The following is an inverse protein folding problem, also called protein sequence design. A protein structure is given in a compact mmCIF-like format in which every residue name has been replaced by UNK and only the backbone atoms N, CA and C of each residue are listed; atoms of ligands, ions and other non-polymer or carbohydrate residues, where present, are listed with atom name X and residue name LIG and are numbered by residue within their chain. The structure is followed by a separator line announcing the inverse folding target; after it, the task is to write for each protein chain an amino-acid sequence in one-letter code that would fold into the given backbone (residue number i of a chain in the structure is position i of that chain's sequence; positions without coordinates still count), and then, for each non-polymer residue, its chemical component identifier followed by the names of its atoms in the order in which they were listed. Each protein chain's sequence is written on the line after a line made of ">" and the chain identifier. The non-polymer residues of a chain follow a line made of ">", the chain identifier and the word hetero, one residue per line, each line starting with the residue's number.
data_IF_635536783022
#
_entry.id   IF_635536783022
#
_cell.length_a   1.000
_cell.length_b   1.000
_cell.length_c   1.000
_cell.angle_alpha   90.00
_cell.angle_beta   90.00
_cell.angle_gamma   90.00
#
_symmetry.space_group_name_H-M   'P 1'
#
loop_
_entity.id
_entity.type
_entity.pdbx_description
1 polymer ?
#
# COMPACT_ATOMS: atom_id res chain seq x y z
N UNK A 1 1.09 12.17 -0.09
CA UNK A 1 0.30 11.39 -0.65
C UNK A 1 0.22 10.10 -0.53
N UNK A 2 -0.40 9.10 -0.13
CA UNK A 2 -0.60 7.66 0.18
C UNK A 2 -1.37 6.55 -1.15
N UNK A 3 -0.30 5.85 -1.42
CA UNK A 3 -1.15 5.29 -2.28
C UNK A 3 -1.87 3.98 -2.31
N UNK A 4 -2.76 3.68 -2.66
CA UNK A 4 -4.12 2.56 -2.07
C UNK A 4 -3.72 1.38 -3.03
N UNK A 5 -3.74 1.54 -4.31
CA UNK A 5 -3.68 0.81 -5.21
C UNK A 5 -2.73 -0.39 -5.12
N UNK A 6 -1.57 -0.07 -4.81
CA UNK A 6 -0.92 -1.40 -4.55
C UNK A 6 -1.50 -2.27 -2.91
N UNK A 7 -1.71 -1.73 -2.17
CA UNK A 7 -2.02 -2.53 -1.09
C UNK A 7 -3.33 -3.30 -1.52
N UNK A 8 -3.83 -3.27 -2.39
CA UNK A 8 -5.42 -3.93 -2.57
C UNK A 8 -4.54 -4.65 -3.77
N UNK A 9 -3.68 -4.71 -4.50
CA UNK A 9 -3.44 -5.67 -5.50
C UNK A 9 -2.60 -6.28 -4.37
N UNK A 10 -1.54 -6.25 -3.63
CA UNK A 10 -0.79 -7.04 -2.56
C UNK A 10 -1.56 -8.31 -1.69
N UNK A 11 -3.06 -7.36 -1.45
CA UNK A 11 -3.95 -7.98 -0.96
C UNK A 11 -4.48 -9.38 -1.52
N UNK A 12 -4.58 -8.94 -2.90
CA UNK A 12 -5.27 -10.03 -4.04
C UNK A 12 -4.06 -11.14 -4.17
N UNK A 13 -2.94 -10.97 -3.94
CA UNK A 13 -1.47 -11.84 -4.59
C UNK A 13 -1.71 -12.55 -3.34
N UNK A 14 -1.34 -11.85 -2.52
CA UNK A 14 -1.58 -13.06 -0.95
C UNK A 14 -3.25 -14.07 -0.85
N UNK A 15 -3.71 -13.38 -1.53
CA UNK A 15 -4.68 -14.69 -1.09
C UNK A 15 -5.30 -15.84 -1.95
N UNK A 16 -4.63 -15.11 -3.42
CA UNK A 16 -4.99 -15.97 -5.10
C UNK A 16 -3.53 -16.83 -5.04
N UNK A 17 -3.64 -18.02 -5.62
CA UNK A 17 -2.70 -19.02 -6.10
C UNK A 17 -1.37 -18.22 -7.13
N UNK A 18 -0.35 -18.36 -6.83
CA UNK A 18 0.76 -18.10 -8.16
C UNK A 18 -0.05 -18.40 -9.71
N UNK A 19 -0.56 -18.75 -9.86
CA UNK A 19 -1.18 -19.30 -11.11
C UNK A 19 -1.98 -18.55 -12.14
N UNK A 20 -2.92 -17.30 -10.59
CA UNK A 20 -3.93 -16.98 -10.92
C UNK A 20 -3.53 -15.37 -10.99
N UNK A 21 -2.28 -14.70 -10.79
CA UNK A 21 -1.59 -13.40 -10.24
C UNK A 21 -1.65 -12.47 -11.96
N UNK A 22 -2.23 -13.20 -13.02
CA UNK A 22 -1.83 -12.54 -14.41
C UNK A 22 -2.88 -11.46 -14.09
N UNK A 23 -4.62 -12.29 -14.33
CA UNK A 23 -5.41 -11.36 -14.22
C UNK A 23 -5.79 -9.99 -13.10
N UNK A 24 -5.41 -10.31 -11.70
CA UNK A 24 -5.33 -9.32 -11.12
C UNK A 24 -4.21 -8.16 -11.20
N UNK A 25 -2.94 -8.61 -11.84
CA UNK A 25 -2.15 -7.70 -12.08
C UNK A 25 -2.29 -7.27 -13.46
N UNK A 26 -2.95 -7.27 -14.41
CA UNK A 26 -3.10 -6.91 -15.50
C UNK A 26 -4.47 -5.45 -15.45
N UNK A 27 -5.35 -6.51 -14.44
CA UNK A 27 -6.36 -5.65 -14.37
C UNK A 27 -6.10 -4.25 -13.62
N UNK A 28 -5.29 -4.41 -12.66
CA UNK A 28 -4.43 -3.15 -11.92
C UNK A 28 -3.54 -2.27 -12.39
N UNK A 29 -2.91 -3.07 -13.46
CA UNK A 29 -1.91 -2.03 -14.01
C UNK A 29 -2.45 -1.76 -15.18
N UNK A 30 -3.41 -1.54 -15.94
CA UNK A 30 -4.51 -0.81 -16.76
C UNK A 30 -5.43 0.05 -16.10
N UNK A 31 -5.50 -0.40 -14.79
CA UNK A 31 -6.50 1.06 -13.73
C UNK A 31 -5.34 2.16 -13.32
N UNK A 32 -4.27 1.46 -13.33
CA UNK A 32 -3.03 2.46 -12.69
C UNK A 32 -2.42 3.34 -13.94
N UNK A 33 -2.40 2.79 -14.95
CA UNK A 33 -2.04 3.12 -16.14
C UNK A 33 -3.40 4.33 -16.54
N UNK A 34 -4.02 3.89 -16.54
CA UNK A 34 -5.38 4.91 -17.16
C UNK A 34 -5.42 5.91 -16.02
N UNK A 35 -5.29 5.81 -14.54
CA UNK A 35 -5.90 6.92 -13.45
C UNK A 35 -4.08 7.94 -13.42
N UNK A 36 -2.94 7.37 -13.65
CA UNK A 36 -1.75 7.98 -13.98
C UNK A 36 -1.65 9.31 -15.35
N UNK A 37 -2.51 8.45 -16.73
CA UNK A 37 -2.89 9.14 -17.90
C UNK A 37 -3.64 10.63 -17.18
N UNK A 38 -4.42 10.29 -16.67
CA UNK A 38 -5.35 11.33 -16.62
C UNK A 38 -5.56 12.28 -15.28
N UNK A 39 -4.83 11.90 -14.06
CA UNK A 39 -4.61 12.54 -13.05
C UNK A 39 -3.03 12.55 -12.16
N UNK A 40 -2.16 12.08 -13.35
CA UNK A 40 -0.92 12.08 -12.37
C UNK A 40 0.33 13.19 -13.79
N UNK A 41 1.42 11.94 -14.45
CA UNK A 41 2.15 12.34 -14.84
C UNK A 41 1.85 12.20 -16.56
N UNK A 42 0.37 12.14 -16.78
CA UNK A 42 0.33 12.25 -18.59
C UNK A 42 0.60 10.56 -18.87
N UNK A 43 1.03 10.52 -20.23
CA UNK A 43 0.65 9.43 -21.06
C UNK A 43 1.79 8.38 -21.20
N UNK A 44 2.87 9.66 -21.53
CA UNK A 44 4.23 9.33 -21.62
C UNK A 44 4.76 8.31 -20.13
N UNK A 45 4.72 8.50 -19.13
CA UNK A 45 4.92 7.98 -17.85
C UNK A 45 4.14 6.78 -17.60
N UNK A 46 2.65 6.56 -17.53
CA UNK A 46 1.61 6.13 -17.22
C UNK A 46 2.17 4.42 -17.45
N UNK A 47 2.48 4.16 -18.24
CA UNK A 47 2.75 2.62 -18.12
C UNK A 47 4.46 2.70 -17.36
N UNK A 48 4.90 3.14 -17.54
CA UNK A 48 6.25 2.59 -16.86
C UNK A 48 6.08 2.98 -15.18
N UNK A 49 5.71 4.14 -14.55
CA UNK A 49 4.82 4.16 -13.22
C UNK A 49 3.75 2.69 -12.98
N UNK A 50 3.00 2.42 -14.01
CA UNK A 50 2.01 1.48 -13.66
C UNK A 50 2.78 0.21 -13.32
N UNK A 51 3.55 -0.25 -14.09
CA UNK A 51 4.83 -1.26 -14.01
C UNK A 51 5.47 -1.42 -12.30
N UNK A 52 6.16 -0.35 -12.14
CA UNK A 52 6.52 0.14 -11.23
C UNK A 52 5.61 -0.08 -10.03
N UNK A 53 4.35 0.34 -9.91
CA UNK A 53 3.53 -0.11 -9.38
C UNK A 53 2.95 -1.61 -9.06
N UNK A 54 2.87 -1.90 -10.07
CA UNK A 54 2.92 -3.60 -10.03
C UNK A 54 4.06 -4.56 -9.37
N UNK A 55 5.45 -3.73 -10.31
CA UNK A 55 6.44 -4.47 -9.38
C UNK A 55 6.87 -4.82 -7.86
N UNK A 56 6.36 -3.43 -6.96
CA UNK A 56 6.09 -3.28 -5.62
C UNK A 56 5.01 -4.49 -5.07
N UNK A 57 3.81 -4.47 -5.43
CA UNK A 57 3.01 -5.43 -5.02
C UNK A 57 3.64 -6.70 -5.06
N UNK A 58 4.32 -7.68 -6.64
CA UNK A 58 4.28 -8.38 -6.71
C UNK A 58 5.90 -8.67 -5.74
N UNK A 59 6.87 -7.49 -5.52
CA UNK A 59 7.51 -8.00 -4.70
C UNK A 59 7.49 -8.55 -2.66
N UNK A 60 6.73 -7.44 -2.77
CA UNK A 60 5.69 -7.69 -1.31
C UNK A 60 5.59 -8.83 -1.13
N UNK A 61 4.79 -8.99 -2.51
CA UNK A 61 3.87 -10.54 -1.88
C UNK A 61 4.83 -12.04 -1.97
N UNK A 62 5.67 -11.54 -3.10
CA UNK A 62 7.01 -13.07 -3.18
C UNK A 62 7.74 -12.79 -1.58
N UNK A 63 8.32 -11.38 -1.08
CA UNK A 63 8.82 -11.94 0.40
C UNK A 63 8.18 -12.47 1.27
N UNK A 64 7.04 -11.85 1.58
CA UNK A 64 5.72 -12.64 2.06
C UNK A 64 5.99 -13.72 2.55
N UNK A 65 5.20 -14.19 0.56
CA UNK A 65 5.28 -15.53 1.09
C UNK A 65 6.39 -16.26 1.16
N UNK A 66 7.60 -15.66 0.95
CA UNK A 66 9.09 -16.72 1.06
C UNK A 66 9.17 -16.82 2.36
N UNK A 67 9.07 -15.98 3.36
CA UNK A 67 9.31 -15.93 4.75
C UNK A 67 8.51 -16.44 5.34
N UNK A 68 7.10 -15.91 4.87
CA UNK A 68 5.78 -17.02 5.79
C UNK A 68 4.64 -17.33 4.58
N UNK A 69 4.65 -18.86 4.60
CA UNK A 69 4.02 -19.42 3.47
C UNK A 69 2.42 -19.25 3.87
N UNK A 70 2.06 -19.18 5.03
CA UNK A 70 0.84 -19.15 5.71
C UNK A 70 0.59 -17.91 6.06
N UNK A 71 1.01 -16.68 5.80
CA UNK A 71 0.68 -15.44 6.10
C UNK A 71 -0.26 -14.57 5.74
N UNK A 72 -1.28 -15.02 5.21
CA UNK A 72 -2.44 -14.88 4.58
C UNK A 72 -3.43 -13.77 6.62
N UNK A 73 -2.80 -13.65 7.65
CA UNK A 73 -3.74 -13.57 9.22
C UNK A 73 -2.39 -12.99 9.19
N UNK A 74 -2.57 -11.54 9.41
CA UNK A 74 -1.97 -10.52 10.72
C UNK A 74 -2.20 -10.69 12.05
N UNK A 75 -2.24 -11.90 12.63
CA UNK A 75 -2.67 -12.94 13.73
C UNK A 75 -1.44 -12.73 15.10
N UNK A 76 -0.32 -12.52 14.56
CA UNK A 76 1.04 -12.84 15.65
C UNK A 76 1.79 -11.12 15.35
N UNK A 77 2.76 -10.88 16.80
CA UNK A 77 3.32 -9.62 16.28
C UNK A 77 4.42 -10.15 15.06
N UNK A 78 5.25 -11.67 15.32
CA UNK A 78 6.14 -12.21 14.04
C UNK A 78 5.35 -11.64 12.72
N UNK A 79 3.92 -11.91 12.03
CA UNK A 79 3.72 -12.03 10.91
C UNK A 79 3.33 -10.31 10.41
N UNK A 80 3.40 -9.45 11.57
CA UNK A 80 2.98 -7.99 11.43
C UNK A 80 4.35 -7.42 10.91
N UNK A 81 5.16 -8.05 12.18
CA UNK A 81 6.98 -7.69 11.85
C UNK A 81 7.66 -7.62 10.20
N UNK A 82 7.06 -8.94 9.88
CA UNK A 82 7.62 -9.54 8.56
C UNK A 82 6.87 -8.74 7.49
N UNK A 83 5.42 -8.32 7.88
CA UNK A 83 4.49 -7.51 6.81
C UNK A 83 5.02 -5.92 6.93
N UNK A 84 5.55 -5.31 8.17
CA UNK A 84 5.78 -4.31 8.13
C UNK A 84 7.22 -4.21 7.44
N UNK A 85 8.30 -5.10 7.66
CA UNK A 85 9.82 -5.52 6.57
C UNK A 85 9.53 -5.71 5.41
N UNK A 86 8.50 -6.23 4.75
CA UNK A 86 8.09 -6.81 3.41
C UNK A 86 7.45 -5.39 2.86
N UNK A 87 6.19 -5.47 3.13
CA UNK A 87 5.13 -4.25 2.46
C UNK A 87 5.62 -2.78 2.81
N UNK A 88 5.86 -2.48 4.50
CA UNK A 88 5.98 -1.31 4.10
C UNK A 88 7.65 -0.47 4.07
N UNK A 89 8.50 -1.59 3.92
CA UNK A 89 9.78 -0.88 4.05
C UNK A 89 10.19 -1.41 2.64
N UNK A 90 10.94 -2.52 2.45
CA UNK A 90 11.61 -3.56 1.36
C UNK A 90 11.35 -3.27 0.04
N UNK A 91 9.33 -3.41 -0.25
CA UNK A 91 9.27 -3.24 -1.64
C UNK A 91 8.80 -1.83 -2.02
N UNK A 92 8.83 -0.86 -1.11
CA UNK A 92 8.57 0.37 -1.44
C UNK A 92 9.70 1.25 -1.68
N UNK A 93 11.40 0.96 -0.54
CA UNK A 93 12.34 1.05 -0.99
C UNK A 93 12.95 0.64 -2.31
N UNK A 94 12.81 -0.59 -2.53
CA UNK A 94 13.40 -0.88 -3.82
C UNK A 94 12.74 -0.28 -5.17
N UNK A 95 11.24 -0.36 -5.28
CA UNK A 95 10.45 0.86 -6.65
C UNK A 95 10.73 2.23 -6.51
N UNK A 96 10.80 2.62 -5.25
CA UNK A 96 11.09 4.06 -5.13
C UNK A 96 12.08 4.97 -6.06
N UNK A 97 13.71 4.29 -6.21
CA UNK A 97 14.18 4.24 -7.24
C UNK A 97 13.80 3.98 -8.38
N UNK A 98 12.40 3.35 -8.76
CA UNK A 98 12.07 3.55 -10.19
C UNK A 98 11.39 4.97 -10.32
N UNK A 99 10.17 4.98 -9.12
CA UNK A 99 9.57 6.22 -9.12
C UNK A 99 10.31 7.53 -8.97
N UNK A 100 11.14 7.35 -8.98
CA UNK A 100 12.47 8.85 -8.02
C UNK A 100 12.87 8.71 -9.88
N UNK A 101 13.55 8.04 -10.30
CA UNK A 101 13.97 8.10 -11.90
C UNK A 101 13.32 8.43 -12.84
N UNK A 102 11.36 8.11 -13.27
CA UNK A 102 10.66 8.33 -13.79
C UNK A 102 10.29 10.44 -13.32
N UNK A 103 10.23 10.38 -12.39
CA UNK A 103 10.38 12.01 -11.66
C UNK A 103 11.60 12.34 -11.91
N UNK A 104 12.49 12.31 -12.33
CA UNK A 104 14.13 12.70 -12.65
C UNK A 104 13.88 12.99 -14.09
N UNK A 105 13.48 12.28 -15.12
CA UNK A 105 12.70 12.61 -15.95
C UNK A 105 11.69 13.88 -16.76
N UNK A 106 10.89 14.02 -15.35
CA UNK A 106 9.91 14.98 -15.92
C UNK A 106 11.15 16.76 -14.91
N UNK A 107 12.17 16.64 -14.59
CA UNK A 107 12.95 17.15 -13.89
C UNK A 107 12.79 17.98 -12.70
N UNK A 108 12.19 16.57 -11.87
CA UNK A 108 11.80 16.40 -10.26
C UNK A 108 13.34 15.83 -9.69
N UNK A 109 13.77 16.81 -8.47
CA UNK A 109 14.87 15.92 -8.28
C UNK A 109 14.45 14.56 -7.38
N UNK A 110 15.52 13.83 -7.53
CA UNK A 110 15.81 12.50 -7.33
C UNK A 110 15.20 11.78 -6.20
N UNK A 111 15.89 12.48 -5.04
CA UNK A 111 16.05 11.93 -3.88
C UNK A 111 14.83 12.06 -2.92
N UNK A 112 14.31 13.80 -3.18
CA UNK A 112 12.66 13.48 -2.53
C UNK A 112 11.72 13.34 -3.46
N UNK A 113 11.86 12.82 -4.38
CA UNK A 113 10.85 12.21 -4.85
C UNK A 113 11.13 10.24 -4.46
N UNK A 114 12.39 10.31 -4.37
CA UNK A 114 12.33 8.66 -3.31
C UNK A 114 11.76 8.65 -2.51
N UNK A 115 11.98 9.24 -1.38
CA UNK A 115 11.25 9.42 -0.05
C UNK A 115 9.94 9.44 -0.14
N UNK A 116 9.56 10.58 -0.84
CA UNK A 116 7.79 10.56 -0.78
C UNK A 116 7.25 9.75 -1.53
N UNK A 117 7.82 8.73 -2.56
CA UNK A 117 7.15 7.26 -2.73
C UNK A 117 7.68 6.43 -1.57
N UNK A 118 8.85 6.19 -1.35
CA UNK A 118 8.70 5.24 -0.20
C UNK A 118 8.11 5.53 1.09
N UNK A 119 7.55 6.74 1.52
CA UNK A 119 6.93 7.12 2.39
C UNK A 119 5.25 6.73 1.95
N UNK A 120 4.83 7.68 1.03
CA UNK A 120 3.50 6.99 0.56
C UNK A 120 3.34 5.74 0.16
N UNK A 121 4.10 4.75 -0.35
CA UNK A 121 3.83 3.48 -0.68
C UNK A 121 3.33 2.81 0.72
N UNK A 122 4.86 2.94 1.68
CA UNK A 122 4.88 2.16 2.55
C UNK A 122 3.89 2.79 3.39
N UNK A 123 3.31 3.52 3.71
CA UNK A 123 1.76 3.78 4.66
C UNK A 123 0.82 3.26 3.93
N UNK A 124 0.73 3.39 2.74
CA UNK A 124 -0.29 2.67 2.00
C UNK A 124 -0.53 1.42 1.95
N UNK A 125 0.80 0.68 1.81
CA UNK A 125 0.74 -0.85 1.99
C UNK A 125 0.42 -1.40 3.67
N UNK A 126 0.74 -0.73 4.87
CA UNK A 126 1.05 -0.73 6.31
C UNK A 126 -0.48 -0.63 6.35
N UNK A 127 -1.14 0.91 5.83
CA UNK A 127 -2.60 1.13 6.53
C UNK A 127 -3.59 0.25 5.36
N UNK A 128 -3.85 -0.37 4.45
CA UNK A 128 -4.94 -0.79 3.27
C UNK A 128 -4.38 -2.21 3.22
N UNK A 129 -3.45 -2.43 3.33
CA UNK A 129 -3.48 -3.92 3.38
C UNK A 129 -4.26 -4.83 4.24
N UNK A 130 -3.90 -4.88 5.28
CA UNK A 130 -4.45 -6.02 6.30
C UNK A 130 -6.11 -5.68 5.54
N UNK A 131 -6.65 -4.26 5.70
CA UNK A 131 -7.99 -3.85 5.61
C UNK A 131 -8.78 -4.47 4.19
N UNK A 132 -7.77 -4.38 3.15
CA UNK A 132 -8.62 -5.28 1.86
C UNK A 132 -8.41 -6.83 2.13
N UNK A 133 -7.20 -7.61 2.72
CA UNK A 133 -6.67 -8.67 3.16
C UNK A 133 -8.24 -9.45 3.86
N UNK A 134 -8.74 -8.91 5.12
CA UNK A 134 -10.15 -9.23 5.52
C UNK A 134 -11.20 -8.72 4.72
N UNK A 135 -11.23 -7.75 3.60
CA UNK A 135 -12.45 -7.40 3.24
C UNK A 135 -12.62 -8.68 2.09
N UNK A 136 -11.46 -8.66 0.74
CA UNK A 136 -11.27 -9.62 0.12
C UNK A 136 -11.59 -11.30 0.39
N UNK A 137 -11.22 -11.94 1.67
CA UNK A 137 -10.91 -13.44 2.80
C UNK A 137 -12.85 -13.16 2.91
N UNK A 138 -13.68 -11.89 3.35
CA UNK A 138 -15.29 -12.22 3.90
C UNK A 138 -15.29 -12.70 5.33
N UNK A 139 -14.23 -12.35 6.00
CA UNK A 139 -14.20 -12.23 7.29
C UNK A 139 -14.88 -11.56 8.02
N UNK A 140 -15.45 -9.72 7.25
CA UNK A 140 -16.22 -9.15 8.30
C UNK A 140 -17.53 -9.86 8.50
N UNK A 141 -18.09 -10.43 8.17
CA UNK A 141 -19.54 -11.24 8.44
C UNK A 141 -18.62 -11.68 9.93
N UNK A 142 -17.92 -12.49 9.91
CA UNK A 142 -18.05 -12.97 11.16
C UNK A 142 -17.20 -12.00 12.36
N UNK A 143 -16.17 -10.82 12.24
CA UNK A 143 -16.45 -10.18 12.54
C UNK A 143 -17.49 -9.14 13.38
N UNK A 144 -18.27 -8.96 12.25
CA UNK A 144 -19.92 -8.24 12.51
C UNK A 144 -20.75 -8.85 13.31
N UNK A 145 -20.31 -10.43 13.84
CA UNK A 145 -20.80 -11.48 14.72
C UNK A 145 -20.41 -11.36 15.76
N UNK A 146 -19.24 -11.54 16.16
CA UNK A 146 -18.49 -11.70 17.34
C UNK A 146 -17.69 -10.35 18.13
N UNK A 147 -17.87 -9.56 17.33
CA UNK A 147 -17.42 -8.22 17.64
C UNK A 147 -18.41 -7.26 19.13
N UNK A 148 -17.94 -7.87 19.90
CA UNK A 148 -17.98 -6.99 21.63
C UNK A 148 -18.13 -5.52 21.03
N UNK A 149 -18.78 -5.29 22.19
CA UNK A 149 -18.86 -3.60 22.35
C UNK A 149 -17.75 -3.16 22.50
N UNK A 150 -16.94 -3.51 23.03
CA UNK A 150 -15.32 -2.74 24.19
C UNK A 150 -14.71 -2.82 22.92
N UNK A 151 -14.40 -3.97 21.71
CA UNK A 151 -13.85 -4.12 20.72
C UNK A 151 -14.20 -2.99 19.43
N UNK A 152 -15.92 -2.61 19.29
CA UNK A 152 -15.96 -1.34 18.15
C UNK A 152 -15.57 -0.29 19.40
N UNK A 153 -15.89 0.27 20.33
CA UNK A 153 -15.06 1.30 20.85
C UNK A 153 -13.73 1.47 20.29
N UNK A 154 -12.83 0.42 20.98
CA UNK A 154 -11.11 0.57 20.67
C UNK A 154 -11.12 0.73 19.25
N UNK A 155 -11.77 0.23 18.27
CA UNK A 155 -11.89 1.01 16.48
C UNK A 155 -11.80 1.82 16.53
N UNK A 156 -13.04 2.03 16.50
CA UNK A 156 -13.76 3.62 16.63
C UNK A 156 -12.75 4.53 17.07
N UNK A 157 -12.43 4.38 18.52
CA UNK A 157 -11.28 5.43 19.24
C UNK A 157 -9.87 5.17 18.43
N UNK A 158 -9.49 4.00 17.93
CA UNK A 158 -8.17 4.32 16.93
C UNK A 158 -8.21 4.99 16.12
N UNK A 159 -9.30 5.16 14.77
CA UNK A 159 -9.93 5.43 13.50
C UNK A 159 -9.75 7.08 14.16
N UNK A 160 -10.51 7.37 15.05
CA UNK A 160 -10.79 9.28 15.49
C UNK A 160 -9.17 9.20 16.01
N UNK A 161 -8.41 8.45 16.63
CA UNK A 161 -7.17 8.72 17.08
C UNK A 161 -6.04 8.82 15.88
N UNK A 162 -6.27 8.24 14.64
CA UNK A 162 -5.54 8.36 13.43
C UNK A 162 -6.07 9.55 12.87
N UNK A 163 -7.04 10.09 12.47
CA UNK A 163 -7.71 11.69 12.18
C UNK A 163 -7.22 11.93 12.52
N UNK A 164 -7.08 12.14 14.01
CA UNK A 164 -6.44 13.46 14.79
C UNK A 164 -4.93 13.75 14.46
N UNK A 165 -4.17 12.72 15.08
CA UNK A 165 -2.52 12.48 14.04
C UNK A 165 -2.84 13.36 12.68
N UNK A 166 -3.85 12.39 11.59
CA UNK A 166 -3.61 12.54 10.23
C UNK A 166 -3.65 14.11 10.22
N UNK A 167 -5.07 14.79 10.92
CA UNK A 167 -5.27 16.22 11.06
C UNK A 167 -4.06 17.17 11.14
N UNK A 168 -3.57 16.71 12.39
CA UNK A 168 -2.62 17.90 12.69
C UNK A 168 -1.04 17.65 11.83
N UNK A 169 -1.18 16.33 11.73
CA UNK A 169 0.22 16.10 10.13
C UNK A 169 0.45 17.18 9.49
N UNK A 170 -1.25 16.84 8.63
CA UNK A 170 -1.33 17.92 7.34
C UNK A 170 -1.85 19.44 7.70
N UNK A 171 -2.27 20.04 9.35
CA UNK A 171 -2.71 21.20 9.79
C UNK A 171 -1.44 22.04 9.73
N UNK A 172 0.26 20.92 10.05
CA UNK A 172 1.21 21.71 10.19
C UNK A 172 1.69 21.80 9.13
N UNK A 173 1.49 21.52 7.34
CA UNK A 173 2.07 22.04 5.98
C UNK A 173 1.35 23.48 6.01
N UNK A 174 0.43 24.09 6.86
CA UNK A 174 0.13 25.39 6.75
C UNK A 174 0.34 26.37 7.74
N UNK A 175 1.38 26.25 8.57
CA UNK A 175 2.57 26.67 9.14
C UNK A 175 3.67 26.88 8.95
N UNK A 176 4.02 28.02 8.25
CA UNK A 176 5.81 28.20 7.93
C UNK A 176 6.50 27.66 9.08
N UNK A 177 6.96 26.44 9.15
CA UNK A 177 8.40 26.45 9.67
C UNK A 177 9.69 27.43 9.87
N UNK A 178 9.10 28.15 10.82
CA UNK A 178 10.23 28.91 10.73
C UNK A 178 12.01 29.24 11.13
#
# INVERSE_FOLDING_TARGET
>A
FVWIANAWLLAELLLTSRRHWAAPIAACGLASTIATSLFGFGFDYALPLAFINMSEAIVGALILRYLRPSATRFDSLNAMFVFILAAGLTAPAITAFGGAFVAELTGKPFWPNWLRWFAGHGLGALAFTPVFTLLLRGDVSYWRQNASRARIIEAIATLFGLLAVAFLVFAQDQLPLL
#
